data_IF_988532003209
#
_entry.id   IF_988532003209
#
_cell.length_a   1.000
_cell.length_b   1.000
_cell.length_c   1.000
_cell.angle_alpha   90.00
_cell.angle_beta   90.00
_cell.angle_gamma   90.00
#
_symmetry.space_group_name_H-M   'P 1'
#
loop_
_entity.id
_entity.type
_entity.pdbx_description
1 polymer ?
#
# COMPACT_ATOMS: atom_id res chain seq x y z
N UNK A 1 3.44 9.50 28.21
CA UNK A 1 3.72 8.05 28.12
C UNK A 1 3.51 8.33 26.31
N UNK A 2 4.21 7.43 25.47
CA UNK A 2 4.29 7.06 24.26
C UNK A 2 3.46 6.53 23.38
N UNK A 3 2.56 7.17 22.37
CA UNK A 3 1.32 6.73 22.11
C UNK A 3 2.02 5.49 20.90
N UNK A 4 1.25 3.96 20.72
CA UNK A 4 1.67 2.99 19.71
C UNK A 4 0.26 3.27 18.74
N UNK A 5 0.69 3.35 17.40
CA UNK A 5 -0.46 3.84 16.72
C UNK A 5 -0.72 2.86 15.52
N UNK A 6 -1.72 1.91 15.64
CA UNK A 6 -1.90 1.03 15.07
C UNK A 6 -2.78 1.29 14.09
N UNK A 7 -3.41 2.80 13.35
CA UNK A 7 -3.83 2.98 12.20
C UNK A 7 -3.24 2.57 10.95
N UNK A 8 -4.27 2.38 9.78
CA UNK A 8 -4.27 1.65 8.78
C UNK A 8 -3.94 2.45 7.89
N UNK A 9 -4.11 3.81 8.02
CA UNK A 9 -3.72 5.06 6.74
C UNK A 9 -4.41 6.38 7.17
N UNK A 10 -3.90 7.42 7.38
CA UNK A 10 -2.58 7.42 7.76
C UNK A 10 -1.77 6.79 8.78
N UNK A 11 -0.62 6.04 8.34
CA UNK A 11 0.42 5.17 9.66
C UNK A 11 1.26 6.07 10.17
N UNK A 12 1.63 5.26 11.35
CA UNK A 12 3.07 5.58 11.86
C UNK A 12 4.30 5.71 10.68
N UNK A 13 5.54 6.75 11.17
CA UNK A 13 6.72 6.97 10.15
C UNK A 13 7.43 6.81 11.49
N UNK A 14 8.81 6.60 10.74
CA UNK A 14 10.06 6.51 11.85
C UNK A 14 10.06 7.66 11.77
N UNK A 15 10.51 8.03 13.13
CA UNK A 15 10.98 9.24 14.27
C UNK A 15 12.01 10.11 13.48
N UNK A 16 12.66 9.57 13.27
CA UNK A 16 14.34 10.25 12.60
C UNK A 16 13.69 10.88 11.23
N UNK A 17 12.55 10.17 10.56
CA UNK A 17 12.14 10.85 9.21
C UNK A 17 11.06 11.87 9.56
N UNK A 18 10.03 11.46 10.78
CA UNK A 18 9.59 12.70 11.23
C UNK A 18 10.23 13.83 11.63
N UNK A 19 11.84 13.87 12.18
CA UNK A 19 12.56 15.22 12.68
C UNK A 19 13.20 15.92 11.33
N UNK A 20 13.66 14.69 10.63
CA UNK A 20 14.09 15.30 9.59
C UNK A 20 13.16 15.92 8.31
N UNK A 21 12.00 15.89 8.61
CA UNK A 21 10.65 16.00 7.72
C UNK A 21 10.33 17.64 8.37
N UNK A 22 10.42 17.82 9.59
CA UNK A 22 10.06 19.14 10.25
C UNK A 22 11.09 19.93 10.48
N UNK A 23 12.45 19.68 10.08
CA UNK A 23 13.67 20.82 10.00
C UNK A 23 13.74 20.78 8.44
N UNK A 24 13.33 20.54 7.22
CA UNK A 24 12.86 20.59 6.14
C UNK A 24 11.90 21.79 5.90
N UNK A 25 10.88 21.79 6.87
CA UNK A 25 10.18 22.59 6.70
C UNK A 25 10.68 24.26 7.66
N UNK A 26 10.89 23.94 8.28
CA UNK A 26 11.98 25.40 8.78
C UNK A 26 12.74 26.14 7.97
N UNK A 27 13.74 25.14 7.47
CA UNK A 27 14.75 25.26 6.99
C UNK A 27 15.41 24.55 5.92
N UNK A 28 15.37 24.11 4.69
CA UNK A 28 15.25 23.07 3.45
C UNK A 28 17.01 23.75 3.07
N UNK A 29 17.82 22.30 3.23
CA UNK A 29 18.86 22.25 2.75
C UNK A 29 19.95 23.86 3.05
N UNK A 30 19.52 24.24 4.33
CA UNK A 30 20.41 25.45 4.98
C UNK A 30 20.29 27.14 3.43
N UNK A 31 18.82 26.85 2.73
CA UNK A 31 18.69 27.69 1.83
C UNK A 31 17.93 28.92 2.24
N UNK A 32 17.67 28.75 3.59
CA UNK A 32 17.05 30.28 4.31
C UNK A 32 15.64 30.43 4.16
N UNK A 33 15.14 28.99 3.13
CA UNK A 33 13.80 28.83 2.79
C UNK A 33 13.33 27.50 3.01
N UNK A 34 11.49 27.43 3.57
CA UNK A 34 11.10 26.16 3.63
C UNK A 34 10.92 25.80 2.58
N UNK A 35 11.33 24.07 2.61
CA UNK A 35 10.75 22.89 1.30
C UNK A 35 8.92 23.18 0.76
N UNK A 36 8.68 23.49 1.77
CA UNK A 36 7.14 23.98 1.23
C UNK A 36 6.80 25.54 0.34
N UNK A 37 7.97 26.38 0.61
CA UNK A 37 8.07 27.57 -0.05
C UNK A 37 9.13 27.46 -1.33
N UNK A 38 10.10 26.42 -1.79
CA UNK A 38 10.48 26.31 -2.91
C UNK A 38 9.85 26.12 -4.21
N UNK A 39 9.79 26.41 -5.24
CA UNK A 39 9.85 26.11 -6.51
C UNK A 39 9.73 24.39 -6.56
N UNK A 40 8.63 23.89 -7.17
CA UNK A 40 8.83 22.60 -7.17
C UNK A 40 10.13 22.32 -8.54
N UNK A 41 10.12 23.39 -9.57
CA UNK A 41 11.21 23.24 -10.59
C UNK A 41 12.41 23.87 -10.47
N UNK A 42 12.54 24.45 -9.12
CA UNK A 42 13.80 24.39 -8.49
C UNK A 42 15.15 22.86 -8.71
N UNK A 43 15.90 22.96 -9.22
CA UNK A 43 17.19 22.12 -8.69
C UNK A 43 17.28 21.38 -7.21
N UNK A 44 16.74 21.95 -6.67
CA UNK A 44 16.64 21.32 -5.30
C UNK A 44 15.77 20.37 -4.97
N UNK A 45 14.53 21.02 -5.97
CA UNK A 45 12.96 20.09 -5.92
C UNK A 45 13.47 18.87 -6.74
N UNK A 46 13.92 19.17 -7.80
CA UNK A 46 14.15 18.21 -9.05
C UNK A 46 14.73 17.03 -8.60
N UNK A 47 15.89 17.23 -7.95
CA UNK A 47 16.90 16.29 -6.55
C UNK A 47 16.42 15.73 -6.28
N UNK A 48 15.17 15.66 -5.27
CA UNK A 48 14.40 15.03 -4.36
C UNK A 48 13.52 14.19 -5.24
N UNK A 49 13.07 14.63 -6.18
CA UNK A 49 11.70 13.88 -7.24
C UNK A 49 12.79 12.68 -7.98
N UNK A 50 13.84 13.05 -8.18
CA UNK A 50 14.54 11.99 -9.11
C UNK A 50 15.48 11.07 -7.76
N UNK A 51 15.95 11.47 -6.91
CA UNK A 51 16.19 10.52 -6.15
C UNK A 51 14.89 9.72 -5.49
N UNK A 52 13.63 10.49 -5.20
CA UNK A 52 12.75 9.09 -4.65
C UNK A 52 12.49 8.11 -5.84
N UNK A 53 12.33 8.86 -6.84
CA UNK A 53 11.97 7.48 -8.31
C UNK A 53 13.15 6.90 -8.41
N UNK A 54 14.36 6.84 -8.24
CA UNK A 54 15.43 5.93 -8.07
C UNK A 54 15.28 5.32 -7.11
N UNK A 55 15.33 5.43 -5.72
CA UNK A 55 14.85 4.61 -4.41
C UNK A 55 14.09 3.73 -4.47
N UNK A 56 12.86 4.18 -5.73
CA UNK A 56 11.65 3.29 -5.79
C UNK A 56 12.46 1.87 -6.35
N UNK A 57 12.49 2.60 -7.79
CA UNK A 57 12.97 1.39 -8.69
C UNK A 57 14.36 0.28 -8.47
N UNK A 58 15.48 0.83 -7.22
CA UNK A 58 16.21 0.45 -6.57
C UNK A 58 15.82 -0.71 -5.58
N UNK A 59 14.86 -0.29 -4.84
CA UNK A 59 14.32 -1.13 -3.71
C UNK A 59 13.25 -1.99 -4.03
N UNK A 60 12.97 -2.28 -5.21
CA UNK A 60 12.23 -3.03 -5.84
C UNK A 60 12.82 -3.76 -7.42
N UNK A 61 14.37 -3.72 -6.93
CA UNK A 61 14.97 -4.46 -8.10
C UNK A 61 14.50 -4.34 -9.52
N UNK A 62 14.19 -3.05 -9.86
CA UNK A 62 13.70 -3.24 -11.44
C UNK A 62 14.40 -1.74 -11.49
N UNK A 63 15.51 -1.43 -11.70
CA UNK A 63 16.54 -0.36 -12.27
C UNK A 63 16.64 -1.52 -13.62
N UNK A 64 16.94 -0.52 -14.38
CA UNK A 64 17.07 -0.71 -15.89
C UNK A 64 16.22 -1.96 -16.59
N UNK A 65 14.90 -2.64 -15.97
CA UNK A 65 14.33 -3.45 -16.59
C UNK A 65 13.28 -2.96 -17.72
N UNK A 66 13.35 -1.62 -17.55
CA UNK A 66 12.20 -0.65 -18.57
C UNK A 66 11.34 0.07 -18.24
N UNK A 67 11.41 0.06 -16.53
CA UNK A 67 10.31 0.55 -15.69
C UNK A 67 10.41 1.79 -15.48
N UNK A 68 9.54 2.89 -15.15
CA UNK A 68 10.02 3.62 -14.37
C UNK A 68 8.92 4.00 -13.38
N UNK A 69 9.34 5.16 -12.23
CA UNK A 69 8.14 5.20 -10.68
C UNK A 69 7.51 7.02 -11.51
N UNK A 70 6.24 6.56 -11.00
CA UNK A 70 5.75 8.21 -11.17
C UNK A 70 4.99 8.46 -9.39
N UNK A 71 5.17 10.19 -8.89
CA UNK A 71 4.53 10.59 -8.08
C UNK A 71 3.44 10.95 -8.47
N UNK A 72 2.20 10.64 -7.88
CA UNK A 72 1.23 11.46 -9.02
C UNK A 72 -0.24 11.45 -7.51
N UNK A 73 -1.11 12.74 -7.77
CA UNK A 73 -1.85 13.09 -6.76
C UNK A 73 -3.42 12.24 -6.84
N UNK A 74 -4.23 12.08 -6.33
CA UNK A 74 -5.57 11.57 -5.82
C UNK A 74 -5.58 10.09 -5.28
N UNK A 75 -4.21 9.50 -4.83
CA UNK A 75 -4.44 8.20 -4.09
C UNK A 75 -4.61 7.17 -4.42
N UNK A 76 -4.51 5.83 -4.33
CA UNK A 76 -4.74 4.97 -5.00
C UNK A 76 -6.37 4.66 -5.59
N UNK A 77 -6.94 5.77 -5.32
CA UNK A 77 -8.52 5.93 -6.10
C UNK A 77 -8.87 6.73 -7.25
N UNK A 78 -7.91 6.94 -7.40
CA UNK A 78 -7.60 7.80 -8.82
C UNK A 78 -6.98 6.93 -9.81
N UNK A 79 -5.87 6.04 -8.96
CA UNK A 79 -5.22 4.99 -10.05
C UNK A 79 -6.52 3.96 -10.71
N UNK A 80 -7.96 3.81 -10.05
CA UNK A 80 -8.64 2.55 -10.47
C UNK A 80 -9.51 3.34 -11.78
N UNK A 81 -9.30 4.59 -11.56
CA UNK A 81 -9.33 4.95 -12.93
C UNK A 81 -8.66 5.74 -14.27
N UNK A 82 -7.04 6.00 -13.69
CA UNK A 82 -6.19 5.97 -14.54
C UNK A 82 -5.90 4.29 -15.09
N UNK A 83 -5.84 2.94 -14.40
CA UNK A 83 -5.66 1.93 -14.75
C UNK A 83 -5.91 1.38 -16.12
N UNK A 84 -7.32 1.71 -16.08
CA UNK A 84 -8.04 1.26 -17.63
C UNK A 84 -8.41 2.26 -18.58
N UNK A 85 -7.63 3.99 -17.89
CA UNK A 85 -7.56 4.32 -19.03
C UNK A 85 -6.38 3.86 -19.91
N UNK A 86 -5.78 3.77 -19.64
CA UNK A 86 -3.79 4.06 -19.99
C UNK A 86 -3.60 2.37 -20.47
N UNK A 87 -4.33 0.99 -20.30
CA UNK A 87 -4.44 0.21 -20.47
C UNK A 87 -5.48 -0.62 -20.83
N UNK A 88 -6.93 -0.80 -20.90
CA UNK A 88 -8.04 -0.88 -21.44
C UNK A 88 -8.13 -0.39 -22.86
N UNK A 89 -8.13 -0.92 -24.03
CA UNK A 89 -8.27 -0.88 -25.65
C UNK A 89 -9.89 -0.34 -25.47
N UNK A 90 -10.41 0.35 -26.29
CA UNK A 90 -11.47 0.79 -27.01
C UNK A 90 -12.28 -0.30 -27.19
N UNK A 91 -13.30 -0.91 -26.41
CA UNK A 91 -13.93 -1.92 -26.62
C UNK A 91 -13.39 -3.16 -26.25
N UNK A 92 -12.16 -3.00 -25.26
CA UNK A 92 -11.13 -3.97 -24.93
C UNK A 92 -12.05 -4.89 -23.51
N UNK A 93 -11.68 -6.00 -23.30
CA UNK A 93 -11.76 -6.75 -21.82
C UNK A 93 -10.43 -6.43 -21.09
N UNK A 94 -10.94 -6.44 -19.48
CA UNK A 94 -10.21 -6.59 -18.42
C UNK A 94 -10.73 -8.02 -17.40
N UNK A 95 -9.50 -8.59 -16.83
CA UNK A 95 -10.48 -9.33 -15.67
C UNK A 95 -9.67 -9.02 -14.46
N UNK A 96 -10.06 -8.72 -13.62
CA UNK A 96 -10.51 -8.30 -12.28
C UNK A 96 -10.42 -9.64 -10.88
N UNK A 97 -10.04 -9.60 -9.32
CA UNK A 97 -9.84 -10.33 -8.68
C UNK A 97 -10.69 -9.68 -7.95
N UNK A 98 -11.79 -9.91 -7.19
CA UNK A 98 -12.24 -9.40 -5.93
C UNK A 98 -12.21 -10.06 -4.82
N UNK A 99 -10.91 -9.38 -4.33
CA UNK A 99 -10.73 -9.50 -3.05
C UNK A 99 -11.32 -8.94 -2.13
N UNK A 100 -11.60 -8.07 -1.85
CA UNK A 100 -12.24 -6.88 -0.84
C UNK A 100 -12.64 -5.47 -1.49
N UNK A 101 -13.35 -4.40 -0.05
CA UNK A 101 -13.46 -3.85 -0.66
C UNK A 101 -12.77 -2.56 -2.02
N UNK A 102 -11.58 -2.79 -1.82
CA UNK A 102 -11.00 -1.99 -2.60
C UNK A 102 -10.65 -2.70 -4.35
N UNK A 103 -10.70 -3.83 -4.42
CA UNK A 103 -10.90 -4.21 -5.19
C UNK A 103 -12.39 -4.51 -6.51
N UNK A 104 -13.03 -4.13 -5.12
CA UNK A 104 -14.74 -4.18 -5.57
C UNK A 104 -14.89 -2.48 -6.29
N UNK A 105 -14.25 -1.91 -5.64
CA UNK A 105 -14.20 0.03 -6.26
C UNK A 105 -13.10 0.14 -7.38
N UNK A 106 -12.12 -0.35 -7.48
CA UNK A 106 -11.54 -0.60 -8.71
C UNK A 106 -12.29 -1.29 -9.93
N UNK A 107 -12.89 -2.12 -9.49
CA UNK A 107 -13.62 -3.08 -10.24
C UNK A 107 -14.68 -2.27 -11.12
N UNK A 108 -15.66 -1.25 -10.44
CA UNK A 108 -16.87 -0.46 -10.77
C UNK A 108 -16.43 1.13 -11.24
N UNK A 109 -15.28 1.32 -10.88
CA UNK A 109 -14.42 2.24 -12.41
C UNK A 109 -14.28 1.51 -13.15
N UNK A 110 -13.50 0.74 -13.15
CA UNK A 110 -13.54 0.02 -14.75
C UNK A 110 -13.89 -0.10 -15.95
N UNK A 111 -15.55 -0.08 -14.89
CA UNK A 111 -16.59 -0.83 -15.51
C UNK A 111 -17.28 0.14 -16.02
N UNK A 112 -16.82 1.54 -16.31
CA UNK A 112 -17.36 2.42 -16.67
C UNK A 112 -16.68 2.61 -18.37
N UNK A 113 -15.52 1.89 -18.20
CA UNK A 113 -14.55 2.00 -19.31
C UNK A 113 -14.18 1.11 -20.48
N UNK A 114 -15.25 -0.40 -20.06
CA UNK A 114 -15.34 -1.15 -20.90
C UNK A 114 -16.12 -2.59 -20.31
N UNK A 115 -15.53 -3.63 -20.63
CA UNK A 115 -16.14 -4.96 -20.49
C UNK A 115 -14.83 -5.73 -18.82
N UNK A 116 -15.45 -6.07 -18.06
CA UNK A 116 -14.80 -6.09 -16.68
C UNK A 116 -15.38 -7.77 -16.72
N UNK A 117 -14.34 -8.71 -16.44
CA UNK A 117 -15.25 -9.76 -16.28
C UNK A 117 -14.38 -10.30 -14.61
N UNK A 118 -15.12 -10.23 -13.45
CA UNK A 118 -14.94 -10.49 -12.28
C UNK A 118 -14.48 -12.25 -12.39
N UNK A 119 -13.20 -12.77 -12.79
CA UNK A 119 -13.02 -14.41 -12.77
C UNK A 119 -12.91 -14.88 -11.26
N UNK A 120 -12.75 -14.17 -10.53
CA UNK A 120 -12.71 -15.02 -8.92
C UNK A 120 -13.09 -13.48 -8.10
N UNK A 121 -14.11 -14.28 -6.97
CA UNK A 121 -14.73 -13.35 -5.62
C UNK A 121 -14.39 -14.37 -4.36
N UNK A 122 -13.61 -13.56 -3.26
CA UNK A 122 -14.26 -13.85 -1.98
C UNK A 122 -15.36 -13.46 -1.00
N UNK A 123 -15.97 -13.04 -1.96
CA UNK A 123 -17.41 -11.91 -1.27
C UNK A 123 -18.20 -12.82 -0.31
N UNK A 124 -18.28 -14.30 -1.19
CA UNK A 124 -18.92 -15.23 -0.24
C UNK A 124 -18.84 -15.42 1.32
N UNK A 125 -17.78 -15.04 1.56
CA UNK A 125 -17.30 -15.53 3.19
C UNK A 125 -16.50 -14.09 3.47
N UNK A 126 -17.64 -12.48 3.34
CA UNK A 126 -17.04 -11.55 3.61
C UNK A 126 -15.59 -11.16 3.19
N UNK A 127 -14.93 -11.45 2.47
CA UNK A 127 -13.43 -11.50 1.86
C UNK A 127 -12.01 -12.10 2.52
N UNK A 128 -12.86 -13.49 3.68
CA UNK A 128 -12.00 -13.60 4.67
C UNK A 128 -10.76 -14.49 4.15
N UNK A 129 -10.61 -14.70 2.74
CA UNK A 129 -9.57 -15.86 1.99
C UNK A 129 -9.74 -15.33 0.93
N UNK A 130 -7.91 -15.47 0.32
CA UNK A 130 -7.52 -15.22 -1.21
C UNK A 130 -7.79 -16.59 -2.00
N UNK A 131 -9.27 -16.38 -3.25
CA UNK A 131 -9.29 -17.19 -4.15
C UNK A 131 -8.44 -17.73 -4.64
N UNK A 132 -7.89 -19.14 -5.12
CA UNK A 132 -7.02 -19.46 -5.60
C UNK A 132 -7.33 -20.50 -6.78
N UNK A 133 -8.59 -21.05 -7.47
CA UNK A 133 -8.86 -21.59 -8.47
C UNK A 133 -9.75 -21.02 -8.98
N UNK A 134 -9.12 -20.69 -9.87
CA UNK A 134 -9.47 -19.36 -11.10
C UNK A 134 -8.80 -19.92 -12.44
N UNK A 135 -9.34 -19.43 -13.45
CA UNK A 135 -9.16 -19.53 -14.74
C UNK A 135 -9.15 -18.12 -15.32
N UNK A 136 -7.63 -17.87 -15.90
CA UNK A 136 -7.70 -16.61 -16.46
C UNK A 136 -7.68 -16.65 -17.56
N UNK A 137 -8.62 -16.03 -18.89
CA UNK A 137 -9.15 -15.45 -20.13
C UNK A 137 -7.32 -15.09 -20.62
N UNK A 138 -7.65 -15.59 -21.98
CA UNK A 138 -6.29 -15.31 -22.73
C UNK A 138 -6.73 -13.85 -23.48
N UNK A 139 -7.92 -13.13 -23.61
CA UNK A 139 -8.37 -12.56 -24.82
C UNK A 139 -8.37 -10.89 -23.78
N UNK A 140 -7.58 -10.90 -22.72
CA UNK A 140 -8.15 -9.81 -21.95
C UNK A 140 -6.65 -8.73 -22.56
N UNK A 141 -6.84 -7.42 -21.70
CA UNK A 141 -5.73 -6.59 -21.97
C UNK A 141 -5.14 -6.33 -20.72
N UNK A 142 -5.77 -6.86 -19.54
CA UNK A 142 -5.19 -6.92 -18.09
C UNK A 142 -5.84 -7.84 -17.41
N UNK A 143 -5.19 -8.05 -16.29
CA UNK A 143 -5.30 -8.71 -15.25
C UNK A 143 -5.06 -7.31 -13.84
N UNK A 144 -6.21 -7.35 -13.15
CA UNK A 144 -5.95 -6.93 -11.49
C UNK A 144 -6.16 -7.29 -10.13
N UNK A 145 -4.92 -7.09 -9.64
CA UNK A 145 -5.33 -7.94 -8.10
C UNK A 145 -4.91 -6.62 -7.05
N UNK A 146 -5.44 -7.12 -6.17
CA UNK A 146 -5.12 -6.44 -4.89
C UNK A 146 -4.12 -7.45 -3.81
N UNK A 147 -3.00 -7.13 -3.60
CA UNK A 147 -1.99 -7.63 -2.93
C UNK A 147 -2.20 -7.88 -1.27
N UNK A 148 -2.77 -7.31 -0.90
CA UNK A 148 -3.04 -7.00 0.38
C UNK A 148 -4.36 -6.49 0.92
N UNK A 149 -5.33 -6.19 1.64
CA UNK A 149 -6.52 -6.18 1.82
C UNK A 149 -6.61 -5.72 3.20
N UNK A 150 -6.60 -4.41 3.55
CA UNK A 150 -6.26 -3.58 4.58
C UNK A 150 -7.61 -3.81 5.45
N UNK A 151 -8.80 -4.05 5.32
CA UNK A 151 -9.97 -4.06 5.91
C UNK A 151 -10.13 -5.55 5.98
N UNK A 152 -9.76 -6.35 5.77
CA UNK A 152 -9.99 -7.65 6.05
C UNK A 152 -8.85 -8.83 6.25
N UNK A 153 -7.88 -7.83 6.14
CA UNK A 153 -6.41 -8.69 6.94
C UNK A 153 -5.97 -9.89 6.15
N UNK A 154 -6.58 -10.08 4.84
CA UNK A 154 -5.56 -11.03 4.00
C UNK A 154 -5.27 -10.42 2.72
N UNK A 155 -3.58 -11.26 2.24
CA UNK A 155 -2.82 -11.30 1.42
C UNK A 155 -2.07 -12.08 0.79
N UNK A 156 -2.21 -11.70 -0.58
CA UNK A 156 -1.99 -13.16 -1.70
C UNK A 156 -0.14 -13.42 -1.45
N UNK A 157 -0.30 -14.78 -1.44
CA UNK A 157 0.99 -15.25 -0.82
C UNK A 157 1.82 -15.42 -2.40
N UNK A 158 1.02 -15.52 -3.27
CA UNK A 158 1.54 -15.66 -4.76
C UNK A 158 0.50 -14.68 -5.74
N UNK A 159 0.93 -14.73 -6.58
CA UNK A 159 0.49 -14.09 -7.72
C UNK A 159 0.07 -14.52 -8.78
N UNK A 160 -0.80 -13.95 -9.85
CA UNK A 160 -1.67 -14.94 -11.12
C UNK A 160 -0.86 -14.88 -11.96
N UNK A 161 -0.25 -16.11 -12.49
CA UNK A 161 0.55 -16.30 -13.70
C UNK A 161 -0.47 -16.16 -14.89
N UNK A 162 0.12 -15.09 -15.64
CA UNK A 162 -0.45 -15.01 -16.81
C UNK A 162 0.31 -14.33 -18.02
N UNK A 163 0.20 -13.89 -19.32
CA UNK A 163 0.92 -13.82 -20.56
C UNK A 163 0.36 -12.31 -20.74
N UNK A 164 -1.25 -12.24 -19.78
CA UNK A 164 -1.26 -10.94 -20.36
C UNK A 164 -1.03 -9.79 -19.53
N UNK A 165 -0.66 -8.29 -19.33
CA UNK A 165 -0.80 -7.59 -18.46
C UNK A 165 -1.45 -7.87 -17.05
N UNK A 166 -0.39 -7.88 -16.05
CA UNK A 166 -0.47 -7.81 -14.59
C UNK A 166 -0.46 -6.55 -14.21
N UNK A 167 -1.92 -6.21 -13.35
CA UNK A 167 -1.91 -4.45 -12.74
C UNK A 167 -2.13 -4.96 -10.96
N UNK A 168 -1.23 -4.28 -10.01
CA UNK A 168 -1.35 -4.70 -8.73
C UNK A 168 -1.51 -3.47 -7.83
N UNK A 169 -2.72 -3.33 -7.34
CA UNK A 169 -2.51 -2.58 -6.07
C UNK A 169 -2.09 -2.64 -4.99
N UNK A 170 -0.65 -1.99 -4.55
CA UNK A 170 -0.18 -2.49 -3.47
C UNK A 170 0.30 -1.86 -2.34
N UNK A 171 -0.64 -0.55 -2.49
CA UNK A 171 -0.73 0.12 -0.94
C UNK A 171 -0.64 -0.30 -0.19
N UNK A 172 -0.84 -1.08 0.62
CA UNK A 172 -0.94 -1.89 1.84
C UNK A 172 0.46 -2.53 2.31
N UNK A 173 1.14 -3.55 1.19
CA UNK A 173 2.09 -3.75 1.63
C UNK A 173 3.63 -3.61 0.39
N UNK A 174 3.40 -2.68 -0.16
CA UNK A 174 4.97 -2.43 -0.92
C UNK A 174 6.03 -2.15 -0.05
N UNK A 175 6.78 -2.94 -0.76
CA UNK A 175 8.08 -2.65 0.14
C UNK A 175 8.47 -3.49 1.34
N UNK A 176 7.22 -4.52 1.72
CA UNK A 176 7.03 -5.07 3.27
C UNK A 176 7.87 -6.47 3.14
N UNK A 177 8.25 -7.06 1.50
CA UNK A 177 8.78 -8.15 1.58
C UNK A 177 9.09 -8.83 0.52
N UNK A 178 10.35 -9.53 -0.10
CA UNK A 178 10.37 -9.73 -1.11
C UNK A 178 9.66 -10.53 -2.11
N UNK A 179 9.82 -9.76 -2.90
CA UNK A 179 8.75 -10.53 -4.55
C UNK A 179 9.51 -10.46 -5.42
N UNK A 180 9.55 -10.85 -7.24
CA UNK A 180 9.99 -10.45 -7.80
C UNK A 180 8.81 -9.91 -8.61
N UNK A 181 9.16 -8.21 -8.63
CA UNK A 181 8.24 -7.16 -9.09
C UNK A 181 8.37 -7.17 -10.21
N UNK A 182 9.02 -7.75 -11.25
CA UNK A 182 9.09 -7.49 -12.88
C UNK A 182 8.13 -8.55 -13.17
N UNK A 183 7.35 -9.34 -12.65
CA UNK A 183 6.19 -10.11 -13.10
C UNK A 183 5.11 -8.91 -13.10
N UNK A 184 4.87 -7.97 -12.58
CA UNK A 184 3.91 -6.69 -12.52
C UNK A 184 4.13 -6.25 -13.98
N UNK A 185 3.49 -5.73 -14.80
CA UNK A 185 3.22 -4.39 -14.97
C UNK A 185 2.97 -3.12 -15.00
N UNK A 186 2.56 -3.03 -14.29
CA UNK A 186 1.87 -1.88 -13.21
C UNK A 186 1.65 -2.15 -12.51
N UNK A 187 2.22 -1.25 -11.02
CA UNK A 187 1.78 -1.43 -9.59
C UNK A 187 1.62 -0.22 -9.32
N UNK A 188 0.44 0.15 -8.65
CA UNK A 188 0.33 1.50 -7.34
C UNK A 188 0.24 1.27 -5.81
N UNK A 189 0.13 2.43 -5.67
CA UNK A 189 0.39 2.82 -4.14
C UNK A 189 0.16 3.75 -3.89
N UNK A 190 -0.89 4.36 -2.62
CA UNK A 190 -0.93 5.52 -1.75
C UNK A 190 0.24 5.32 -0.73
N UNK A 191 0.40 6.78 -0.65
CA UNK A 191 1.83 6.56 0.14
C UNK A 191 1.49 5.97 1.84
N UNK A 192 0.36 6.99 2.02
CA UNK A 192 0.01 7.41 3.56
C UNK A 192 -0.11 5.32 4.33
N UNK A 193 0.20 4.39 3.96
CA UNK A 193 0.50 3.25 4.42
C UNK A 193 1.65 2.69 5.03
N UNK A 194 2.58 2.56 4.07
CA UNK A 194 4.16 2.08 3.78
C UNK A 194 5.11 2.46 3.83
N UNK A 195 4.73 3.52 2.87
CA UNK A 195 5.96 4.66 2.51
C UNK A 195 6.17 6.15 2.68
N UNK A 196 5.54 6.79 3.34
CA UNK A 196 5.41 8.03 3.61
C UNK A 196 4.23 8.54 4.33
N UNK A 197 3.39 9.67 3.82
CA UNK A 197 2.10 10.35 4.33
C UNK A 197 1.41 10.39 3.61
N UNK A 198 0.11 10.96 3.21
CA UNK A 198 -1.04 11.14 2.71
C UNK A 198 -0.46 12.42 1.47
N UNK A 199 -0.89 12.32 0.39
CA UNK A 199 -0.98 13.31 -0.31
C UNK A 199 -0.17 13.11 -1.79
N UNK A 200 0.44 11.92 -1.80
CA UNK A 200 0.98 10.84 -3.18
C UNK A 200 0.60 9.84 -3.22
N UNK A 201 1.18 9.17 -4.45
CA UNK A 201 0.19 7.89 -5.04
C UNK A 201 1.46 7.88 -5.59
N UNK A 202 2.54 6.39 -6.01
CA UNK A 202 3.59 5.72 -6.26
C UNK A 202 2.46 4.90 -7.74
N UNK A 203 2.89 5.60 -8.92
CA UNK A 203 2.95 4.21 -9.92
C UNK A 203 4.03 4.02 -10.22
N UNK A 204 4.35 2.40 -10.27
CA UNK A 204 5.60 1.81 -11.09
C UNK A 204 4.46 1.17 -12.57
N UNK A 205 5.19 1.49 -13.50
CA UNK A 205 4.93 1.12 -14.77
C UNK A 205 6.43 0.68 -16.15
N UNK A 206 5.68 -0.31 -16.59
CA UNK A 206 7.03 -0.74 -17.69
C UNK A 206 5.98 0.17 -18.87
N UNK A 207 7.32 1.45 -19.55
CA UNK A 207 6.74 2.22 -20.51
C UNK A 207 6.22 1.90 -22.24
N UNK A 208 6.59 0.58 -22.05
CA UNK A 208 6.47 0.00 -23.42
C UNK A 208 4.98 -0.24 -23.68
N UNK A 209 4.11 -0.54 -22.34
CA UNK A 209 2.89 -1.02 -22.39
C UNK A 209 2.25 -0.17 -22.78
N UNK A 210 2.36 1.62 -22.38
CA UNK A 210 1.76 2.58 -22.85
C UNK A 210 1.43 3.18 -24.06
N UNK A 211 0.23 3.60 -24.05
CA UNK A 211 -0.31 4.23 -25.87
C UNK A 211 -0.94 3.49 -26.76
N UNK A 212 -1.52 2.88 -26.08
CA UNK A 212 -1.88 1.28 -26.93
C UNK A 212 -3.11 1.13 -26.62
N UNK A 213 -4.31 1.99 -26.16
CA UNK A 213 -5.75 1.89 -25.98
C UNK A 213 -6.68 2.17 -27.08
N UNK A 214 -5.80 3.26 -28.09
CA UNK A 214 -6.44 3.80 -29.10
C UNK A 214 -7.42 5.13 -28.50
N UNK A 215 -7.45 5.39 -27.16
CA UNK A 215 -8.58 5.92 -26.63
C UNK A 215 -8.30 8.06 -26.51
N UNK A 216 -8.68 8.83 -26.50
CA UNK A 216 -8.27 9.29 -26.28
C UNK A 216 -8.62 10.06 -24.64
N UNK A 217 -7.33 9.85 -24.30
CA UNK A 217 -7.11 10.13 -22.51
C UNK A 217 -7.02 11.41 -22.08
N UNK A 218 -7.89 12.25 -21.25
CA UNK A 218 -7.42 13.19 -20.42
C UNK A 218 -6.07 13.56 -19.80
N UNK A 219 -4.92 14.86 -20.40
CA UNK A 219 -3.65 14.67 -20.08
C UNK A 219 -3.82 14.23 -18.19
N UNK A 220 -4.38 14.64 -17.36
CA UNK A 220 -4.33 14.72 -15.91
C UNK A 220 -4.23 12.93 -15.96
N UNK A 221 -4.56 12.14 -16.40
CA UNK A 221 -5.23 10.80 -16.77
C UNK A 221 -4.28 9.69 -17.18
N UNK A 222 -2.67 10.74 -18.16
CA UNK A 222 -2.58 10.13 -19.00
C UNK A 222 -0.31 9.87 -18.21
N UNK A 223 -0.39 8.37 -18.25
CA UNK A 223 0.53 8.24 -17.84
C UNK A 223 1.57 8.54 -18.49
N UNK A 224 1.75 8.70 -20.06
CA UNK A 224 2.75 8.79 -20.75
C UNK A 224 3.05 10.78 -20.58
N UNK A 225 1.90 11.23 -20.63
CA UNK A 225 2.31 12.95 -20.48
C UNK A 225 2.98 13.39 -18.94
N UNK A 226 2.40 12.31 -17.66
CA UNK A 226 3.30 12.14 -16.62
C UNK A 226 4.70 11.89 -16.72
N UNK A 227 5.28 10.72 -17.20
CA UNK A 227 6.24 10.12 -17.49
C UNK A 227 7.48 11.74 -18.51
N UNK A 228 6.65 11.74 -19.78
CA UNK A 228 7.39 12.99 -20.01
C UNK A 228 7.71 14.22 -19.22
N UNK A 229 7.37 14.37 -17.76
CA UNK A 229 7.40 15.53 -17.30
C UNK A 229 7.76 15.03 -15.84
N UNK A 230 8.44 13.62 -15.18
CA UNK A 230 8.59 13.28 -14.69
C UNK A 230 8.17 13.77 -13.39
N UNK A 231 7.26 13.38 -13.73
CA UNK A 231 5.69 13.74 -12.39
C UNK A 231 5.45 15.11 -11.96
N UNK A 232 6.21 15.85 -12.63
CA UNK A 232 5.81 17.44 -12.52
C UNK A 232 5.08 18.30 -13.64
N UNK A 233 4.61 17.20 -14.43
CA UNK A 233 3.14 17.75 -15.20
C UNK A 233 2.65 19.06 -14.70
N UNK A 234 2.20 19.23 -13.28
CA UNK A 234 1.51 19.74 -13.03
C UNK A 234 2.42 20.03 -11.41
N UNK A 235 1.90 20.98 -10.41
CA UNK A 235 2.59 20.94 -8.94
C UNK A 235 2.65 19.90 -8.36
N UNK A 236 3.03 18.72 -8.36
CA UNK A 236 3.10 17.60 -7.01
C UNK A 236 3.17 17.99 -5.91
N UNK A 237 3.11 16.96 -4.68
CA UNK A 237 3.08 17.21 -3.47
C UNK A 237 4.25 17.45 -2.89
N UNK A 238 4.24 18.45 -2.92
CA UNK A 238 5.71 18.73 -2.70
C UNK A 238 6.68 18.38 -1.32
N UNK A 239 5.93 18.59 -0.11
CA UNK A 239 6.17 17.72 1.48
C UNK A 239 6.03 16.29 1.43
N UNK A 240 4.66 15.42 0.93
CA UNK A 240 4.83 14.11 0.78
C UNK A 240 5.55 13.96 0.06
N UNK A 241 6.19 13.82 -1.06
CA UNK A 241 7.22 13.27 -2.12
C UNK A 241 8.79 13.33 -0.99
N UNK A 242 9.00 14.46 -0.38
CA UNK A 242 9.94 14.46 0.43
C UNK A 242 10.13 13.39 1.40
N UNK A 243 8.87 13.67 2.42
CA UNK A 243 9.23 12.53 3.42
C UNK A 243 8.97 11.25 2.62
N UNK A 244 8.62 10.66 1.69
CA UNK A 244 8.46 9.79 1.08
C UNK A 244 10.19 9.17 0.84
N UNK A 245 10.65 10.11 0.13
CA UNK A 245 12.19 9.94 -0.46
C UNK A 245 12.72 9.59 0.96
N UNK A 246 12.47 10.46 2.31
CA UNK A 246 13.01 10.22 3.12
C UNK A 246 12.86 8.98 4.08
N UNK A 247 11.64 8.40 3.95
CA UNK A 247 10.97 6.90 4.63
C UNK A 247 11.63 5.85 3.49
N UNK A 248 11.73 6.03 1.87
CA UNK A 248 12.97 4.68 1.04
C UNK A 248 14.01 4.59 1.23
N UNK A 249 14.70 6.00 1.60
CA UNK A 249 15.99 5.81 2.33
C UNK A 249 15.75 5.53 3.61
N UNK A 250 15.37 5.60 4.29
CA UNK A 250 15.30 4.54 6.34
C UNK A 250 15.36 3.44 5.76
N UNK A 251 14.43 3.00 4.90
CA UNK A 251 14.26 1.52 4.33
C UNK A 251 15.56 0.86 3.58
N UNK A 252 15.93 1.99 2.78
CA UNK A 252 17.69 1.52 2.37
C UNK A 252 18.62 1.36 3.29
N UNK A 253 18.55 2.36 4.11
CA UNK A 253 20.04 2.11 5.43
C UNK A 253 19.62 1.13 6.01
N UNK A 254 18.21 0.98 6.27
CA UNK A 254 17.91 -0.46 7.31
C UNK A 254 18.54 -1.53 6.52
N UNK A 255 18.45 -1.66 5.05
CA UNK A 255 18.84 -3.22 4.69
C UNK A 255 18.37 -3.23 3.36
N UNK A 256 17.02 -2.65 3.26
CA UNK A 256 16.45 -2.80 2.23
C UNK A 256 15.04 -3.85 2.27
N UNK A 257 14.48 -3.93 1.66
CA UNK A 257 12.99 -5.32 1.59
C UNK A 257 13.42 -6.11 2.29
N UNK A 258 14.67 -6.69 2.05
CA UNK A 258 14.88 -8.00 2.25
C UNK A 258 14.98 -7.94 3.96
N UNK A 259 15.51 -6.64 4.69
CA UNK A 259 16.20 -6.63 6.18
C UNK A 259 14.42 -6.20 6.53
N UNK A 260 13.46 -5.50 6.15
CA UNK A 260 12.26 -5.17 6.38
C UNK A 260 11.10 -6.17 6.53
N UNK A 261 11.48 -6.89 5.53
CA UNK A 261 10.63 -8.29 5.85
C UNK A 261 10.69 -9.15 7.10
N UNK A 262 12.14 -9.65 7.34
CA UNK A 262 12.86 -10.22 8.91
C UNK A 262 11.52 -9.59 9.79
N UNK A 263 11.59 -8.22 9.70
CA UNK A 263 10.83 -7.86 10.76
C UNK A 263 9.91 -7.95 11.08
N UNK A 264 9.25 -7.50 9.81
CA UNK A 264 7.80 -8.07 10.03
C UNK A 264 7.35 -9.19 9.74
N UNK A 265 7.81 -10.13 9.53
CA UNK A 265 7.23 -11.64 9.44
C UNK A 265 7.79 -12.04 11.53
N UNK A 266 9.13 -11.32 12.02
CA UNK A 266 8.88 -11.16 13.25
C UNK A 266 7.08 -10.72 14.24
N UNK A 267 7.18 -9.42 13.91
CA UNK A 267 6.11 -8.69 14.36
C UNK A 267 4.58 -9.55 13.83
N UNK A 268 4.56 -9.75 12.97
CA UNK A 268 3.31 -10.72 12.99
C UNK A 268 3.08 -12.13 13.29
N UNK A 269 4.61 -12.73 13.51
CA UNK A 269 4.28 -14.41 14.11
C UNK A 269 4.14 -14.11 16.07
N UNK A 270 4.74 -12.88 16.21
CA UNK A 270 4.30 -12.53 17.57
C UNK A 270 2.84 -12.31 18.00
N UNK A 271 2.53 -11.41 17.49
CA UNK A 271 1.04 -11.41 17.30
C UNK A 271 -0.38 -12.75 17.02
N UNK A 272 0.49 -13.06 15.97
CA UNK A 272 -1.07 -14.23 15.43
C UNK A 272 -0.44 -15.27 16.11
N UNK A 273 0.54 -15.69 16.92
CA UNK A 273 0.95 -16.46 18.01
C UNK A 273 0.30 -16.42 18.96
N UNK A 274 0.36 -14.67 19.43
CA UNK A 274 -1.10 -14.82 20.98
C UNK A 274 -2.41 -15.29 20.34
N UNK A 275 -2.90 -14.38 19.22
CA UNK A 275 -4.16 -14.80 18.62
C UNK A 275 -4.71 -15.85 18.46
N UNK A 276 -3.74 -17.16 18.19
CA UNK A 276 -4.19 -18.84 17.84
C UNK A 276 -3.97 -19.27 19.29
N UNK A 277 -3.07 -18.98 20.35
CA UNK A 277 -2.88 -19.85 21.88
C UNK A 277 -3.90 -19.17 23.09
N UNK A 278 -4.52 -17.55 22.96
CA UNK A 278 -5.20 -17.11 23.57
C UNK A 278 -6.37 -17.39 23.14
N UNK A 279 -7.65 -18.35 23.92
CA UNK A 279 -9.18 -18.49 23.61
C UNK A 279 -10.05 -17.12 23.64
N UNK A 280 -9.45 -16.33 23.95
CA UNK A 280 -10.05 -14.88 24.08
C UNK A 280 -10.33 -14.09 22.91
N UNK A 281 -9.68 -14.68 22.21
CA UNK A 281 -9.30 -14.13 20.90
C UNK A 281 -9.40 -14.75 19.15
N UNK A 282 -9.81 -14.48 17.93
CA UNK A 282 -9.81 -15.33 16.81
C UNK A 282 -9.62 -14.27 15.62
N UNK A 283 -8.60 -14.67 15.02
CA UNK A 283 -7.96 -14.35 13.37
C UNK A 283 -9.60 -14.27 12.50
N UNK A 284 -9.70 -13.17 11.96
CA UNK A 284 -10.89 -12.78 11.23
C UNK A 284 -10.46 -13.53 9.65
N UNK A 285 -8.83 -13.49 9.38
CA UNK A 285 -9.02 -14.11 7.63
C UNK A 285 -8.63 -15.43 8.02
N UNK A 286 -8.34 -16.27 7.52
CA UNK A 286 -7.69 -17.42 6.68
C UNK A 286 -6.65 -17.58 7.05
N UNK A 287 -5.95 -18.62 7.75
CA UNK A 287 -4.56 -18.76 8.08
C UNK A 287 -3.67 -18.04 7.12
N UNK A 288 -3.62 -19.39 6.32
CA UNK A 288 -2.71 -19.66 4.79
C UNK A 288 -2.57 -18.25 3.99
N UNK A 289 -3.81 -17.13 4.20
CA UNK A 289 -4.00 -15.86 3.71
C UNK A 289 -3.91 -14.96 4.46
N UNK A 290 -3.31 -15.27 5.93
CA UNK A 290 -3.17 -13.57 6.70
C UNK A 290 -2.45 -12.57 5.87
N UNK A 291 -2.68 -11.24 6.81
CA UNK A 291 -1.77 -10.36 6.20
C UNK A 291 -0.61 -10.52 7.00
N UNK A 292 0.70 -9.94 7.03
CA UNK A 292 1.59 -9.58 7.73
C UNK A 292 1.81 -7.91 7.64
N UNK A 293 0.33 -6.98 7.27
CA UNK A 293 0.89 -6.06 7.28
C UNK A 293 -0.42 -5.37 8.20
N UNK A 294 -1.59 -6.16 8.09
CA UNK A 294 -3.06 -5.67 9.12
C UNK A 294 -3.83 -6.91 9.75
N UNK A 295 -3.23 -7.51 10.89
CA UNK A 295 -3.54 -8.40 11.61
C UNK A 295 -5.26 -7.92 11.94
N UNK A 296 -6.53 -8.85 11.41
CA UNK A 296 -7.59 -8.17 11.84
C UNK A 296 -7.84 -9.51 12.91
N UNK A 297 -9.12 -9.39 14.28
CA UNK A 297 -8.89 -10.50 15.14
C UNK A 297 -10.30 -9.76 15.73
N UNK A 298 -10.94 -10.50 16.71
CA UNK A 298 -12.44 -10.34 17.08
C UNK A 298 -11.87 -11.04 18.82
N UNK A 299 -12.46 -10.41 19.65
CA UNK A 299 -12.78 -10.99 20.66
C UNK A 299 -13.82 -11.68 21.24
N UNK A 300 -13.69 -13.55 21.70
CA UNK A 300 -14.74 -14.48 21.26
C UNK A 300 -15.44 -14.44 22.59
N UNK A 301 -15.26 -13.76 23.88
CA UNK A 301 -16.43 -13.12 24.76
C UNK A 301 -16.37 -11.87 24.94
N UNK A 302 -17.53 -11.18 24.49
CA UNK A 302 -17.61 -9.61 24.41
C UNK A 302 -17.89 -9.08 25.74
N UNK A 303 -17.94 -9.94 26.34
CA UNK A 303 -18.15 -9.43 28.15
C UNK A 303 -16.30 -8.73 28.53
N UNK A 304 -16.06 -8.94 28.01
CA UNK A 304 -14.12 -8.66 28.01
C UNK A 304 -14.18 -7.42 27.47
N UNK A 305 -14.29 -7.44 26.03
CA UNK A 305 -14.55 -5.97 25.13
C UNK A 305 -14.48 -4.67 25.76
N UNK A 306 -15.01 -4.43 26.67
CA UNK A 306 -15.22 -3.14 27.15
C UNK A 306 -13.27 -2.71 27.82
N UNK A 307 -13.11 -3.87 28.66
CA UNK A 307 -12.13 -4.22 29.68
C UNK A 307 -10.72 -3.98 28.37
N UNK A 308 -10.85 -4.90 27.65
CA UNK A 308 -9.89 -4.74 27.00
C UNK A 308 -9.29 -3.20 25.83
N UNK A 309 -10.78 -2.61 25.28
CA UNK A 309 -10.78 -1.31 24.93
C UNK A 309 -10.17 -0.19 26.24
N UNK A 310 -10.71 -0.36 27.32
CA UNK A 310 -10.55 0.45 28.44
C UNK A 310 -8.44 0.16 28.70
N UNK A 311 -8.11 -0.94 28.57
CA UNK A 311 -6.13 -1.24 28.86
C UNK A 311 -5.73 -0.96 27.78
N UNK A 312 -6.15 -0.64 26.54
CA UNK A 312 -5.43 -0.25 25.22
C UNK A 312 -5.43 1.42 25.43
N UNK A 313 -6.35 1.99 25.65
CA UNK A 313 -6.55 3.58 26.09
C UNK A 313 -5.23 3.64 26.83
N UNK A 314 -5.56 3.16 28.24
CA UNK A 314 -4.70 3.48 29.14
C UNK A 314 -3.02 2.72 28.90
N UNK A 315 -2.66 2.06 27.99
CA UNK A 315 -1.67 1.71 27.25
C UNK A 315 -1.01 2.46 26.14
N UNK A 316 -1.80 3.59 26.09
CA UNK A 316 -1.69 4.57 24.95
C UNK A 316 -1.85 3.75 23.24
N UNK A 317 -2.36 2.82 23.28
CA UNK A 317 -2.64 2.62 21.93
C UNK A 317 -4.11 3.31 21.26
N UNK A 318 -3.58 3.80 19.96
CA UNK A 318 -4.18 4.30 18.77
C UNK A 318 -4.29 3.74 17.55
N UNK A 319 -5.99 3.41 17.18
CA UNK A 319 -5.86 3.43 15.91
C UNK A 319 -6.28 1.80 15.79
N UNK A 320 -6.67 0.93 16.77
CA UNK A 320 -7.09 -0.50 16.83
C UNK A 320 -7.74 -0.87 16.20
N UNK A 321 -9.41 0.21 16.55
CA UNK A 321 -10.29 -0.47 16.58
C UNK A 321 -10.72 -0.92 14.56
N UNK A 322 -11.15 -2.16 14.35
CA UNK A 322 -12.08 -2.67 13.30
C UNK A 322 -12.48 -2.16 12.65
N UNK A 323 -12.26 -2.29 10.59
CA UNK A 323 -13.33 -1.91 10.22
C UNK A 323 -14.85 -1.96 10.26
N UNK A 324 -15.72 -1.16 10.18
CA UNK A 324 -16.89 -1.79 10.52
C UNK A 324 -17.64 -2.83 9.90
N UNK A 325 -17.16 -3.18 8.24
CA UNK A 325 -17.32 -4.55 7.76
C UNK A 325 -17.25 -5.87 8.47
N UNK A 326 -15.56 -5.68 9.44
CA UNK A 326 -15.35 -6.99 9.92
C UNK A 326 -15.68 -6.94 11.26
N UNK A 327 -15.88 -5.59 11.85
CA UNK A 327 -15.96 -5.64 13.46
C UNK A 327 -14.86 -5.68 14.08
N UNK A 328 -14.75 -5.91 15.06
CA UNK A 328 -13.23 -6.24 16.53
C UNK A 328 -12.60 -5.20 16.23
N UNK A 329 -11.10 -5.94 15.68
CA UNK A 329 -10.00 -5.13 15.88
C UNK A 329 -9.09 -5.41 14.60
N UNK A 330 -8.07 -3.90 14.50
CA UNK A 330 -7.31 -4.09 12.99
C UNK A 330 -6.39 -3.62 13.65
N UNK A 331 -5.06 -4.57 14.13
CA UNK A 331 -3.53 -3.98 14.18
C UNK A 331 -2.49 -3.56 12.71
N UNK A 332 -2.33 -2.33 12.33
CA UNK A 332 -1.43 -2.26 10.92
C UNK A 332 -0.27 -2.23 11.69
N UNK A 333 0.84 -3.01 11.51
CA UNK A 333 1.75 -3.33 11.88
C UNK A 333 2.91 -3.31 10.66
N UNK A 334 2.34 -2.03 9.81
CA UNK A 334 3.57 -1.89 8.89
C UNK A 334 5.06 -1.94 9.14
N UNK A 335 5.85 -1.27 8.31
CA UNK A 335 7.02 -1.18 8.29
C UNK A 335 7.61 -0.65 9.10
N UNK A 336 7.29 0.63 9.55
CA UNK A 336 7.88 1.90 10.67
C UNK A 336 7.24 1.66 11.97
N UNK A 337 6.62 0.25 12.34
CA UNK A 337 5.86 -0.03 13.25
C UNK A 337 7.15 -1.04 14.14
N UNK A 338 7.39 -0.75 15.48
CA UNK A 338 8.32 -0.97 16.24
C UNK A 338 7.70 -2.42 16.76
N UNK A 339 8.41 -3.29 16.75
CA UNK A 339 7.99 -4.73 17.60
C UNK A 339 7.61 -4.79 18.96
N UNK A 340 8.59 -3.51 19.66
CA UNK A 340 7.62 -3.06 21.34
C UNK A 340 6.31 -2.95 21.02
N UNK A 341 5.92 -1.89 20.04
CA UNK A 341 4.44 -1.41 20.37
C UNK A 341 3.63 -2.72 20.14
N UNK A 342 4.54 -3.74 19.20
CA UNK A 342 3.43 -5.29 19.21
C UNK A 342 3.36 -5.71 20.11
N UNK A 343 4.69 -5.94 20.89
CA UNK A 343 4.87 -6.57 22.20
C UNK A 343 3.74 -5.78 23.56
N UNK A 344 3.40 -4.89 23.55
CA UNK A 344 2.81 -4.21 24.10
C UNK A 344 1.27 -4.58 23.65
N UNK A 345 0.43 -4.78 23.11
CA UNK A 345 -0.40 -5.09 22.64
C UNK A 345 -0.66 -6.88 22.77
N UNK A 346 0.06 -7.49 22.48
CA UNK A 346 0.47 -9.11 22.73
C UNK A 346 0.20 -9.01 24.84
N UNK A 347 1.13 -8.17 25.31
CA UNK A 347 1.08 -8.15 26.99
C UNK A 347 -0.56 -7.85 27.21
N UNK A 348 -1.16 -6.91 26.97
CA UNK A 348 -2.74 -6.48 27.11
C UNK A 348 -3.05 -7.94 26.83
N UNK A 349 -2.94 -8.59 25.71
CA UNK A 349 -4.01 -9.81 25.04
C UNK A 349 -3.81 -10.63 26.85
N UNK A 350 -2.49 -10.84 26.81
CA UNK A 350 -2.59 -11.62 27.72
C UNK A 350 -2.76 -11.70 29.31
N UNK A 351 -3.14 -10.62 29.74
CA UNK A 351 -3.97 -10.04 30.85
C UNK A 351 -5.03 -9.69 31.23
N UNK A 352 -5.86 -9.85 29.67
CA UNK A 352 -7.30 -9.39 29.54
C UNK A 352 -8.06 -10.58 30.65
#
# INVERSE_FOLDING_TARGET
MKKHNFSAGPCILPQEVLKQASEAVINFNNLDLSLIEISHRSADFVAVMEKTRNLVLELLDLENKGYTALFLQGGASLEFLMCPYNLLKENGKAAYLDTGTWSSKSIKEAKLLGDIDVIASSQDKNFNYIPKDYKIPEDINYLHCTSNNTIYGTQMKSFPKTDNLLVCDMSSDIFSRVIDFSQFDLIYAGAQKNMGPAGTTLVVVKKDILGKTGRKIPSMLDYQIHIAKDSMYNTPAVFPVYVTMLTLQWLKDLGGVAAIEKINNAKAELLYGEIDNNPLFEGAAAKEDRSYMNVTFLITDNSKKDRFDQMCKDAGINGLKGHRSVGGYRASIYNAMPIESVQVLVDLMQNL
#
